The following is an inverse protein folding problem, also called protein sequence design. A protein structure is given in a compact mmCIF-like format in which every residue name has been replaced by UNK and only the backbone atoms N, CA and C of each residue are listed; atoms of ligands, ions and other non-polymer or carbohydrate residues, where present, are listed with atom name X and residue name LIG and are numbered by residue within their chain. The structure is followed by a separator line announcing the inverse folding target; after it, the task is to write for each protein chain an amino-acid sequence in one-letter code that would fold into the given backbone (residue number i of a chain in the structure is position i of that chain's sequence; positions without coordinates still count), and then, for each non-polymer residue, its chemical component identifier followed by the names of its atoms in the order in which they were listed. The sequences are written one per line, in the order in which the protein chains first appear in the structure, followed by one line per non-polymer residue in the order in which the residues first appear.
data_IF_127975275495
#
_entry.id   IF_127975275495
#
_cell.length_a   1.000
_cell.length_b   1.000
_cell.length_c   1.000
_cell.angle_alpha   90.00
_cell.angle_beta   90.00
_cell.angle_gamma   90.00
#
_symmetry.space_group_name_H-M   'P 1'
#
loop_
_entity.id
_entity.type
_entity.pdbx_description
1 polymer ?
#
# COMPACT_ATOMS: atom_id res chain seq x y z
N UNK A 1 -22.46 -8.14 21.77
CA UNK A 1 -23.59 -7.69 20.44
C UNK A 1 -22.44 -8.24 19.15
N UNK A 2 -23.37 -8.84 18.35
CA UNK A 2 -21.90 -9.33 16.87
C UNK A 2 -22.09 -8.42 16.15
N UNK A 3 -20.75 -7.60 15.76
CA UNK A 3 -20.11 -6.64 15.12
C UNK A 3 -20.04 -7.03 13.31
N UNK A 4 -20.57 -6.13 12.50
CA UNK A 4 -20.24 -6.21 11.08
C UNK A 4 -18.59 -5.75 10.67
N UNK A 5 -18.34 -6.77 9.85
CA UNK A 5 -16.99 -6.44 9.38
C UNK A 5 -15.71 -6.53 10.57
N UNK A 6 -16.16 -7.17 11.62
CA UNK A 6 -14.77 -7.30 12.60
C UNK A 6 -14.60 -8.66 12.66
N UNK A 7 -13.61 -9.32 13.33
CA UNK A 7 -13.26 -10.46 13.69
C UNK A 7 -13.83 -10.54 15.42
N UNK A 8 -14.21 -11.96 15.67
CA UNK A 8 -14.81 -11.91 17.08
C UNK A 8 -15.25 -13.17 17.33
N UNK A 9 -15.19 -13.24 19.03
CA UNK A 9 -15.12 -14.76 19.50
C UNK A 9 -16.61 -15.14 19.75
N UNK A 10 -16.88 -16.14 19.34
CA UNK A 10 -18.63 -16.61 19.63
C UNK A 10 -18.81 -17.87 19.58
N UNK A 11 -19.59 -18.10 20.71
CA UNK A 11 -20.04 -19.44 21.16
C UNK A 11 -20.87 -20.15 20.70
N UNK A 12 -20.77 -21.38 20.19
CA UNK A 12 -22.03 -21.92 19.79
C UNK A 12 -22.91 -22.58 20.38
N UNK A 13 -24.43 -22.16 19.88
CA UNK A 13 -25.31 -21.62 20.60
C UNK A 13 -26.08 -23.05 20.14
N UNK A 14 -26.28 -22.97 18.91
CA UNK A 14 -26.86 -24.73 18.07
C UNK A 14 -26.35 -25.33 16.80
N UNK A 15 -26.74 -26.58 16.99
CA UNK A 15 -25.63 -27.10 15.79
C UNK A 15 -27.03 -27.85 14.66
N UNK A 16 -26.82 -27.25 13.38
CA UNK A 16 -27.79 -27.55 12.01
C UNK A 16 -26.45 -28.36 11.42
N UNK A 17 -27.62 -29.41 10.45
CA UNK A 17 -27.04 -29.95 9.13
C UNK A 17 -26.09 -29.02 8.15
N UNK A 18 -26.73 -27.56 7.98
CA UNK A 18 -26.23 -26.65 7.22
C UNK A 18 -25.24 -25.72 8.34
N UNK A 19 -24.86 -25.67 9.14
CA UNK A 19 -23.56 -24.86 10.15
C UNK A 19 -23.89 -24.88 11.31
N UNK A 20 -23.46 -24.18 12.22
CA UNK A 20 -23.77 -23.60 13.69
C UNK A 20 -24.23 -22.42 13.42
N UNK A 21 -24.97 -21.96 14.52
CA UNK A 21 -25.19 -20.52 15.13
C UNK A 21 -24.44 -20.48 16.32
N UNK A 22 -23.91 -19.13 15.89
CA UNK A 22 -22.86 -18.66 17.15
C UNK A 22 -23.63 -17.14 17.37
N UNK A 23 -23.22 -17.05 18.44
CA UNK A 23 -23.80 -15.78 19.03
C UNK A 23 -22.87 -15.31 20.83
N UNK A 24 -23.51 -14.14 21.33
CA UNK A 24 -22.70 -13.78 22.49
C UNK A 24 -23.31 -14.17 23.57
N UNK A 25 -22.81 -13.97 24.48
CA UNK A 25 -23.24 -15.02 26.02
C UNK A 25 -24.46 -13.85 26.30
N UNK A 26 -25.66 -14.30 27.12
CA UNK A 26 -26.57 -13.60 27.42
C UNK A 26 -27.41 -12.69 26.49
N UNK A 27 -27.31 -13.37 24.62
CA UNK A 27 -27.66 -12.74 23.94
C UNK A 27 -28.73 -13.39 22.95
N UNK A 28 -29.51 -13.02 22.59
CA UNK A 28 -30.56 -13.94 21.94
C UNK A 28 -30.54 -13.99 20.08
N UNK A 29 -29.25 -12.63 19.50
CA UNK A 29 -29.11 -12.75 18.56
C UNK A 29 -27.79 -13.81 18.42
N UNK A 30 -28.57 -14.14 17.24
CA UNK A 30 -26.79 -15.58 16.57
C UNK A 30 -26.84 -15.51 14.83
N UNK A 31 -25.79 -15.53 14.58
CA UNK A 31 -25.29 -15.72 13.35
C UNK A 31 -25.04 -16.74 12.88
N UNK A 32 -25.07 -17.52 11.69
CA UNK A 32 -24.75 -18.65 11.26
C UNK A 32 -23.80 -19.10 10.13
N UNK A 33 -22.75 -19.82 10.98
CA UNK A 33 -21.62 -20.14 10.68
C UNK A 33 -21.70 -21.39 9.47
N UNK A 34 -21.48 -21.71 8.73
CA UNK A 34 -21.88 -22.29 7.24
C UNK A 34 -20.90 -23.25 7.87
N UNK A 35 -21.62 -25.09 7.88
CA UNK A 35 -20.71 -26.38 8.05
C UNK A 35 -19.41 -26.63 7.53
N UNK A 36 -19.03 -26.02 5.81
CA UNK A 36 -17.74 -26.04 5.90
C UNK A 36 -16.80 -25.22 6.35
N UNK A 37 -17.33 -24.54 6.84
CA UNK A 37 -16.24 -23.40 7.74
C UNK A 37 -16.49 -23.67 9.63
N UNK A 38 -16.81 -24.72 9.75
CA UNK A 38 -16.83 -25.62 10.97
C UNK A 38 -15.67 -26.29 11.31
N UNK A 39 -15.10 -26.07 12.22
CA UNK A 39 -14.01 -26.82 12.74
C UNK A 39 -14.10 -27.88 13.31
N UNK A 40 -13.60 -29.32 12.94
CA UNK A 40 -14.19 -30.65 13.18
C UNK A 40 -14.16 -30.90 14.75
N UNK A 41 -15.32 -31.83 15.04
CA UNK A 41 -15.27 -31.85 16.48
C UNK A 41 -15.41 -30.89 17.66
N UNK A 42 -15.99 -29.78 16.64
CA UNK A 42 -16.76 -28.67 17.52
C UNK A 42 -18.51 -28.93 17.95
N UNK A 43 -18.33 -28.72 19.22
CA UNK A 43 -19.64 -29.03 20.03
C UNK A 43 -20.29 -27.46 20.58
N UNK A 44 -21.49 -27.51 21.03
CA UNK A 44 -22.66 -26.55 21.56
C UNK A 44 -22.00 -25.71 23.00
N UNK A 45 -21.54 -24.82 23.54
CA UNK A 45 -20.48 -24.17 23.92
C UNK A 45 -19.23 -23.68 24.04
N UNK A 46 -18.31 -24.55 22.64
CA UNK A 46 -17.58 -24.27 22.10
C UNK A 46 -17.42 -22.68 21.24
N UNK A 47 -16.11 -22.22 21.94
CA UNK A 47 -15.62 -20.81 21.32
C UNK A 47 -14.95 -20.82 20.02
N UNK A 48 -15.61 -19.79 18.71
CA UNK A 48 -14.63 -19.70 17.76
C UNK A 48 -14.94 -18.69 17.58
N UNK A 49 -13.28 -18.27 16.92
CA UNK A 49 -12.92 -17.00 16.32
C UNK A 49 -13.54 -16.84 14.98
N UNK A 50 -14.55 -16.21 14.68
CA UNK A 50 -15.08 -15.67 13.02
C UNK A 50 -15.21 -14.32 12.87
N UNK A 51 -14.99 -13.92 11.54
CA UNK A 51 -15.12 -12.47 11.06
C UNK A 51 -17.07 -12.79 10.43
N UNK A 52 -17.32 -11.51 10.72
CA UNK A 52 -18.50 -11.36 10.18
C UNK A 52 -19.05 -10.24 9.22
N UNK A 53 -19.84 -10.92 8.44
CA UNK A 53 -20.35 -10.04 6.49
C UNK A 53 -21.37 -10.27 6.54
N UNK A 54 -21.66 -10.03 5.30
CA UNK A 54 -23.10 -10.28 4.62
C UNK A 54 -22.47 -11.38 3.06
N UNK A 55 -23.89 -12.14 3.20
CA UNK A 55 -23.65 -13.53 2.03
C UNK A 55 -24.24 -12.47 1.05
N UNK A 56 -24.42 -13.36 0.01
CA UNK A 56 -25.20 -12.63 -1.29
C UNK A 56 -26.83 -12.62 -1.60
N UNK A 57 -27.29 -12.84 -0.20
CA UNK A 57 -28.81 -13.02 -0.01
C UNK A 57 -28.67 -11.63 1.08
N UNK A 58 -27.33 -10.93 1.51
CA UNK A 58 -27.91 -9.88 2.21
C UNK A 58 -27.84 -10.09 3.93
N UNK A 59 -27.70 -11.36 4.00
CA UNK A 59 -28.11 -11.91 5.35
C UNK A 59 -26.69 -11.77 6.11
N UNK A 60 -25.97 -11.63 7.28
CA UNK A 60 -25.56 -12.12 8.14
C UNK A 60 -24.95 -12.92 8.42
N UNK A 61 -23.73 -13.59 7.93
CA UNK A 61 -23.28 -15.13 8.22
C UNK A 61 -21.12 -14.97 8.94
N UNK A 62 -21.18 -15.68 9.63
CA UNK A 62 -19.73 -15.87 10.06
C UNK A 62 -18.84 -17.03 9.24
N UNK A 63 -17.54 -16.32 8.96
CA UNK A 63 -17.13 -17.57 8.28
C UNK A 63 -15.32 -17.47 9.87
N UNK A 64 -14.70 -18.56 9.49
CA UNK A 64 -13.51 -18.80 9.97
C UNK A 64 -11.99 -18.04 9.01
N UNK A 65 -12.47 -18.07 7.76
CA UNK A 65 -11.78 -17.30 6.47
C UNK A 65 -11.18 -15.89 7.14
N UNK A 66 -9.57 -15.95 7.01
CA UNK A 66 -8.96 -14.52 7.26
C UNK A 66 -9.58 -13.58 5.69
N UNK A 67 -10.12 -12.57 5.91
CA UNK A 67 -10.21 -11.33 5.24
C UNK A 67 -8.71 -11.01 5.08
N UNK A 68 -8.49 -10.64 3.82
CA UNK A 68 -7.47 -9.54 3.94
C UNK A 68 -7.88 -7.66 4.20
N UNK A 69 -8.81 -7.85 4.36
CA UNK A 69 -9.01 -6.12 4.61
C UNK A 69 -10.30 -6.61 6.11
N UNK A 70 -10.01 -5.60 7.22
CA UNK A 70 -11.12 -5.58 7.79
C UNK A 70 -11.71 -3.80 7.77
N UNK A 71 -12.70 -3.84 8.89
CA UNK A 71 -13.43 -2.34 8.70
C UNK A 71 -12.16 -1.56 9.01
N UNK A 72 -12.32 -0.52 8.59
CA UNK A 72 -11.38 0.55 9.08
C UNK A 72 -9.95 0.46 8.87
N UNK A 73 -9.94 -0.78 8.16
CA UNK A 73 -8.12 -1.00 7.92
C UNK A 73 -8.03 -0.91 6.01
N UNK A 74 -7.04 -0.44 5.65
CA UNK A 74 -6.42 -0.58 4.10
C UNK A 74 -5.77 -1.82 3.74
N UNK A 75 -6.22 -2.55 2.60
CA UNK A 75 -5.44 -3.04 1.84
C UNK A 75 -5.25 -3.01 0.27
N UNK A 76 -4.21 -3.69 0.04
CA UNK A 76 -4.69 -3.51 -1.87
C UNK A 76 -4.87 -4.86 -2.09
N UNK A 77 -6.04 -4.71 -3.00
CA UNK A 77 -7.13 -5.22 -3.15
C UNK A 77 -7.10 -6.02 -5.04
N UNK A 78 -6.94 -6.82 -5.88
CA UNK A 78 -6.95 -7.29 -6.74
C UNK A 78 -8.92 -7.55 -7.57
N UNK A 79 -8.61 -6.65 -8.57
CA UNK A 79 -10.08 -6.28 -9.17
C UNK A 79 -10.64 -7.48 -9.46
N UNK A 80 -11.68 -8.30 -9.45
CA UNK A 80 -11.69 -9.72 -10.16
C UNK A 80 -12.61 -9.18 -11.64
N UNK A 81 -14.08 -8.03 -11.30
CA UNK A 81 -14.47 -7.68 -12.47
C UNK A 81 -15.22 -6.55 -12.31
N UNK A 82 -15.48 -6.02 -13.14
CA UNK A 82 -16.04 -4.71 -13.62
C UNK A 82 -17.31 -4.56 -13.96
N UNK A 83 -18.34 -4.19 -13.15
CA UNK A 83 -19.42 -4.35 -13.30
C UNK A 83 -19.92 -3.34 -14.02
N UNK A 84 -21.66 -2.87 -13.95
CA UNK A 84 -22.23 -2.07 -14.32
C UNK A 84 -22.31 -0.83 -13.60
N UNK A 85 -21.92 -0.76 -12.07
CA UNK A 85 -22.12 -0.01 -11.26
C UNK A 85 -20.87 0.01 -10.65
N UNK A 86 -20.30 -1.03 -10.72
CA UNK A 86 -18.89 -0.62 -10.00
C UNK A 86 -17.88 -1.92 -10.22
N UNK A 87 -16.40 -2.25 -9.52
CA UNK A 87 -15.43 -3.47 -9.22
C UNK A 87 -16.09 -4.09 -8.29
N UNK A 88 -15.75 -5.25 -8.53
CA UNK A 88 -15.53 -6.27 -7.38
C UNK A 88 -14.23 -6.92 -7.00
N UNK A 89 -13.76 -6.74 -5.81
CA UNK A 89 -12.48 -7.37 -5.49
C UNK A 89 -12.42 -8.45 -4.42
N UNK A 90 -11.48 -9.03 -4.90
CA UNK A 90 -10.32 -10.40 -4.16
C UNK A 90 -10.38 -9.66 -2.83
N UNK A 91 -11.25 -10.44 -1.41
CA UNK A 91 -10.80 -9.74 -0.62
C UNK A 91 -10.51 -11.47 0.53
N UNK A 92 -10.53 -12.37 -0.26
CA UNK A 92 -10.32 -13.73 0.38
C UNK A 92 -11.39 -14.49 0.71
N UNK A 93 -12.38 -13.64 0.75
CA UNK A 93 -13.83 -14.39 1.34
C UNK A 93 -14.72 -14.79 0.07
N UNK A 94 -15.61 -15.81 0.09
CA UNK A 94 -16.39 -15.92 -1.35
C UNK A 94 -17.13 -15.28 -1.86
N UNK A 95 -17.88 -13.83 -1.25
CA UNK A 95 -18.22 -13.01 -1.81
C UNK A 95 -17.49 -11.99 -2.17
N UNK A 96 -17.26 -11.45 -3.27
CA UNK A 96 -16.18 -10.66 -3.96
C UNK A 96 -16.76 -8.90 -3.10
N UNK A 97 -15.66 -8.20 -2.70
CA UNK A 97 -15.70 -6.83 -2.37
C UNK A 97 -16.29 -6.00 -3.17
N UNK A 98 -17.41 -5.39 -3.22
CA UNK A 98 -18.36 -3.99 -3.85
C UNK A 98 -17.19 -3.12 -3.84
N UNK A 99 -16.69 -2.31 -4.83
CA UNK A 99 -15.97 -1.07 -4.93
C UNK A 99 -17.15 0.03 -5.67
N UNK A 100 -18.19 0.95 -5.73
CA UNK A 100 -18.90 1.31 -6.58
C UNK A 100 -18.32 2.71 -6.94
N UNK A 101 -18.54 3.23 -8.24
CA UNK A 101 -17.59 4.04 -9.09
C UNK A 101 -18.29 5.29 -8.23
N UNK A 102 -18.72 5.97 -7.25
CA UNK A 102 -18.34 7.35 -6.53
C UNK A 102 -17.33 6.79 -5.40
N UNK A 103 -17.02 5.85 -4.87
CA UNK A 103 -15.80 5.47 -4.62
C UNK A 103 -14.29 5.13 -4.55
N UNK A 104 -14.85 5.33 -6.20
CA UNK A 104 -13.69 4.95 -6.80
C UNK A 104 -12.67 6.66 -7.60
N UNK A 105 -11.20 6.84 -7.19
CA UNK A 105 -10.68 7.62 -7.75
C UNK A 105 -10.30 7.82 -8.96
N UNK A 106 -10.00 6.45 -9.51
CA UNK A 106 -9.63 6.59 -10.90
C UNK A 106 -10.00 4.63 -11.29
N UNK A 107 -10.35 4.37 -12.44
CA UNK A 107 -11.21 3.18 -13.10
C UNK A 107 -10.18 2.35 -13.23
N UNK A 108 -10.00 1.70 -12.57
CA UNK A 108 -9.69 0.17 -12.67
C UNK A 108 -10.21 -0.51 -13.30
N UNK A 109 -9.59 -1.81 -14.26
CA UNK A 109 -9.76 -3.05 -14.79
C UNK A 109 -9.48 -4.14 -13.78
N UNK A 110 -10.30 -5.22 -15.45
CA UNK A 110 -9.87 -6.61 -14.56
C UNK A 110 -8.24 -7.11 -14.30
N UNK A 111 -8.07 -7.53 -13.16
CA UNK A 111 -6.98 -7.79 -13.08
C UNK A 111 -6.12 -6.73 -12.58
N UNK A 112 -6.28 -5.62 -12.29
CA UNK A 112 -5.81 -4.46 -11.85
C UNK A 112 -5.78 -4.88 -10.41
N UNK A 113 -4.37 -4.03 -9.26
CA UNK A 113 -4.34 -4.50 -8.38
C UNK A 113 -5.00 -2.36 -7.45
N UNK A 114 -5.99 -2.24 -6.97
CA UNK A 114 -6.09 -0.69 -6.30
C UNK A 114 -6.16 -0.88 -4.62
N UNK A 115 -5.54 0.34 -4.23
CA UNK A 115 -5.67 0.19 -2.51
C UNK A 115 -6.75 0.66 -2.00
N UNK A 116 -7.13 0.22 -1.70
CA UNK A 116 -9.11 0.33 -0.47
C UNK A 116 -8.62 0.36 0.78
N UNK A 117 -10.06 1.13 1.31
CA UNK A 117 -10.56 0.53 2.99
C UNK A 117 -11.74 0.24 2.94
N UNK A 118 -11.77 -0.28 3.92
CA UNK A 118 -13.16 -0.60 4.17
C UNK A 118 -14.26 -0.27 5.03
N UNK A 119 -15.39 -0.47 4.81
CA UNK A 119 -16.51 1.25 4.77
C UNK A 119 -17.61 0.24 5.20
N UNK A 120 -18.70 0.38 5.90
CA UNK A 120 -20.14 0.22 6.10
C UNK A 120 -20.84 1.78 5.31
N UNK A 121 -21.65 1.36 4.07
CA UNK A 121 -22.69 2.19 3.41
C UNK A 121 -23.94 2.38 4.13
N UNK A 122 -24.36 3.86 3.26
CA UNK A 122 -25.83 3.42 4.36
C UNK A 122 -26.93 3.02 4.54
N UNK A 123 -26.90 1.34 3.38
CA UNK A 123 -27.25 0.31 3.61
C UNK A 123 -26.65 -0.74 4.30
N UNK A 124 -26.23 -0.31 5.37
CA UNK A 124 -25.15 -1.68 6.53
C UNK A 124 -24.35 -2.22 5.65
N UNK A 125 -23.68 -1.96 4.46
CA UNK A 125 -22.96 -3.79 3.37
C UNK A 125 -21.69 -2.87 3.94
N UNK A 126 -20.68 -4.07 3.85
CA UNK A 126 -19.66 -3.63 3.68
C UNK A 126 -19.15 -3.43 2.35
N UNK A 127 -18.41 -2.08 1.84
CA UNK A 127 -18.08 -2.09 0.59
C UNK A 127 -17.02 -0.68 0.36
N UNK A 128 -16.20 -0.86 -0.59
CA UNK A 128 -14.84 -0.75 -0.64
C UNK A 128 -14.79 0.97 -0.98
N UNK A 129 -13.47 1.47 -0.55
CA UNK A 129 -13.49 2.94 -0.97
C UNK A 129 -12.16 3.08 -1.66
N UNK A 130 -11.91 4.19 -2.30
CA UNK A 130 -10.32 4.33 -2.76
C UNK A 130 -9.80 5.78 -2.28
N UNK A 131 -10.64 6.30 -1.08
CA UNK A 131 -10.94 7.71 -0.79
C UNK A 131 -10.50 7.67 0.40
N UNK A 132 -9.06 6.56 0.50
CA UNK A 132 -8.22 6.06 1.72
C UNK A 132 -7.79 6.83 2.90
N UNK A 133 -7.98 8.35 2.66
CA UNK A 133 -7.36 9.10 3.54
C UNK A 133 -7.50 9.17 5.07
N UNK A 134 -8.82 9.14 5.39
CA UNK A 134 -9.24 8.94 7.04
C UNK A 134 -8.87 7.41 7.45
N UNK A 135 -8.31 7.02 6.60
CA UNK A 135 -8.17 5.24 6.95
C UNK A 135 -6.68 5.28 7.55
N UNK A 136 -5.81 6.10 7.02
CA UNK A 136 -4.31 5.91 7.05
C UNK A 136 -4.18 6.29 8.40
N UNK A 137 -2.70 5.65 8.87
CA UNK A 137 -2.21 5.60 10.08
C UNK A 137 -0.92 7.15 9.80
N UNK A 138 -0.74 7.17 11.67
CA UNK A 138 0.31 8.41 11.58
C UNK A 138 1.14 7.72 12.95
N UNK A 139 1.08 6.43 13.22
CA UNK A 139 1.70 6.06 14.54
C UNK A 139 2.86 4.84 13.98
N UNK A 140 3.69 5.51 12.78
CA UNK A 140 4.68 4.46 12.24
C UNK A 140 5.76 4.35 13.15
N UNK A 141 6.66 3.67 13.04
CA UNK A 141 7.79 3.70 13.62
C UNK A 141 8.91 4.28 12.52
N UNK A 142 9.00 4.64 11.27
CA UNK A 142 9.74 5.08 10.44
C UNK A 142 10.31 6.54 11.03
N UNK A 143 12.01 6.53 10.33
CA UNK A 143 12.84 7.59 11.06
C UNK A 143 13.01 8.38 9.85
N UNK A 144 13.80 9.25 9.83
CA UNK A 144 14.57 9.99 9.05
C UNK A 144 15.71 9.27 8.15
N UNK A 145 15.53 9.46 6.96
CA UNK A 145 16.42 8.44 6.11
C UNK A 145 16.02 7.30 5.50
N UNK A 146 14.82 6.60 6.05
CA UNK A 146 14.54 5.28 5.86
C UNK A 146 13.76 5.30 4.80
N UNK A 147 13.79 3.95 3.97
CA UNK A 147 13.02 3.91 2.70
C UNK A 147 12.10 3.22 2.83
N UNK A 148 11.32 3.38 2.13
CA UNK A 148 9.68 2.92 1.97
C UNK A 148 9.31 2.47 0.42
N UNK A 149 8.41 1.95 0.94
CA UNK A 149 7.22 1.88 -0.13
C UNK A 149 5.61 2.31 -0.28
N UNK A 150 5.63 2.81 -1.09
CA UNK A 150 3.99 2.84 -0.97
C UNK A 150 3.03 3.11 -2.78
N UNK A 151 2.12 3.76 -2.19
CA UNK A 151 1.06 3.65 -3.27
C UNK A 151 0.62 5.53 -3.46
N UNK A 152 0.76 5.85 -4.74
CA UNK A 152 -0.23 7.68 -5.01
C UNK A 152 -1.29 7.02 -4.75
N UNK A 153 -2.29 7.21 -3.79
CA UNK A 153 -3.76 7.52 -4.06
C UNK A 153 -4.46 8.63 -3.96
N UNK A 154 -3.33 9.81 -4.16
CA UNK A 154 -3.97 11.37 -4.66
C UNK A 154 -2.97 11.89 -5.05
N UNK A 155 -3.01 12.83 -5.81
CA UNK A 155 -1.95 14.15 -6.58
C UNK A 155 -3.07 15.38 -6.58
N UNK A 156 -2.26 16.34 -5.82
CA UNK A 156 -2.72 17.64 -5.79
C UNK A 156 -1.59 18.68 -6.66
N UNK A 157 -2.00 19.51 -7.21
CA UNK A 157 -1.00 19.99 -8.11
C UNK A 157 -0.01 21.39 -6.88
N UNK A 158 -0.49 21.64 -6.09
CA UNK A 158 -0.04 22.50 -5.35
C UNK A 158 0.98 21.99 -4.38
N UNK A 159 0.40 21.02 -3.97
CA UNK A 159 0.81 19.82 -2.44
C UNK A 159 1.83 19.29 -2.76
N UNK A 160 1.53 18.28 -3.93
CA UNK A 160 2.14 16.84 -4.51
C UNK A 160 1.67 16.11 -4.49
N UNK A 161 2.26 14.62 -4.54
CA UNK A 161 1.90 13.17 -4.21
C UNK A 161 0.93 12.77 -3.14
N UNK A 162 0.15 12.65 -2.44
CA UNK A 162 -0.36 12.05 -1.44
C UNK A 162 0.35 10.24 -1.84
N UNK A 163 0.94 9.55 -0.33
CA UNK A 163 1.46 8.48 -0.61
C UNK A 163 0.78 7.31 0.66
N UNK A 164 0.51 6.24 0.35
CA UNK A 164 0.00 5.55 1.40
C UNK A 164 0.98 4.57 1.57
N UNK A 165 2.04 4.56 2.68
CA UNK A 165 3.31 4.03 2.80
C UNK A 165 2.99 2.57 3.23
N UNK A 166 3.55 1.40 3.16
CA UNK A 166 3.02 -0.01 3.21
C UNK A 166 1.58 0.26 2.96
N UNK A 167 1.16 0.91 2.39
CA UNK A 167 -0.54 0.67 2.15
C UNK A 167 -1.33 1.62 3.52
N UNK A 168 -0.52 2.15 4.52
CA UNK A 168 -1.39 2.18 5.97
C UNK A 168 -0.95 2.97 6.33
N UNK A 169 -0.25 4.11 6.18
CA UNK A 169 0.89 5.22 6.48
C UNK A 169 0.70 6.49 5.77
N UNK A 170 0.25 8.09 6.80
CA UNK A 170 0.30 8.75 5.75
C UNK A 170 1.88 9.29 5.32
N UNK A 171 2.29 9.19 4.07
CA UNK A 171 3.18 10.00 3.36
C UNK A 171 2.85 11.25 2.11
N UNK A 172 3.86 11.85 1.73
CA UNK A 172 3.36 12.81 0.84
C UNK A 172 4.85 13.09 0.20
N UNK A 173 5.39 13.11 -1.06
CA UNK A 173 5.95 13.64 -1.74
C UNK A 173 5.49 14.92 -2.14
N UNK A 174 6.48 16.16 -1.85
CA UNK A 174 6.09 17.49 -2.02
C UNK A 174 6.18 17.66 -3.85
N UNK A 175 5.58 18.37 -4.11
CA UNK A 175 5.30 19.16 -5.84
C UNK A 175 6.21 19.62 -6.26
N UNK A 176 7.63 19.70 -5.74
CA UNK A 176 9.09 20.03 -6.24
C UNK A 176 9.61 18.95 -6.56
N UNK A 177 9.25 17.35 -5.82
CA UNK A 177 9.74 16.27 -5.86
C UNK A 177 9.20 15.14 -7.00
N UNK A 178 8.29 15.68 -7.16
CA UNK A 178 7.29 14.79 -8.66
C UNK A 178 8.00 15.10 -9.52
N UNK A 179 8.59 14.10 -9.86
CA UNK A 179 9.19 14.14 -11.41
C UNK A 179 8.72 13.09 -12.45
N UNK A 180 8.33 13.56 -13.50
CA UNK A 180 7.49 12.79 -14.66
C UNK A 180 6.23 12.80 -14.31
N UNK A 181 5.58 11.81 -15.11
CA UNK A 181 3.84 11.57 -15.31
C UNK A 181 3.63 10.64 -14.07
N UNK A 182 3.87 10.94 -12.85
CA UNK A 182 3.08 10.28 -11.64
C UNK A 182 1.95 10.27 -11.73
N UNK A 183 1.07 9.02 -11.34
CA UNK A 183 -0.21 8.89 -12.03
C UNK A 183 -0.61 8.30 -10.67
N UNK A 184 -2.19 8.77 -9.91
CA UNK A 184 -2.83 7.59 -9.12
C UNK A 184 -2.83 5.99 -9.50
N UNK A 185 -2.38 5.45 -8.16
CA UNK A 185 -2.02 4.21 -8.34
C UNK A 185 -0.58 3.41 -8.71
N UNK A 186 0.23 4.30 -9.01
CA UNK A 186 1.49 4.10 -9.31
C UNK A 186 2.12 4.12 -7.97
N UNK A 187 2.97 2.79 -8.14
CA UNK A 187 4.11 2.15 -7.09
C UNK A 187 5.33 3.32 -6.60
N UNK A 188 5.27 3.71 -5.57
CA UNK A 188 7.30 4.77 -5.45
C UNK A 188 7.87 3.83 -4.40
N UNK A 189 9.07 3.88 -4.56
CA UNK A 189 10.11 3.64 -3.92
C UNK A 189 10.33 5.24 -3.28
N UNK A 190 10.13 5.70 -1.97
CA UNK A 190 11.19 6.60 -1.93
C UNK A 190 11.68 7.08 -0.27
N UNK A 191 12.48 8.31 0.38
CA UNK A 191 12.98 7.84 1.21
C UNK A 191 12.42 9.09 2.51
N UNK A 192 12.43 8.50 3.96
CA UNK A 192 11.19 9.55 4.35
C UNK A 192 12.92 10.96 4.45
N UNK A 193 12.02 12.17 4.70
CA UNK A 193 13.02 13.25 4.90
C UNK A 193 13.02 13.49 5.98
N UNK A 194 11.76 13.49 6.91
CA UNK A 194 11.14 13.66 8.01
C UNK A 194 9.65 12.89 8.67
N UNK A 195 9.77 12.59 9.73
CA UNK A 195 8.52 12.58 10.43
C UNK A 195 8.03 14.26 11.33
N UNK A 196 6.75 14.54 10.75
CA UNK A 196 6.16 15.36 11.62
C UNK A 196 5.23 15.28 12.45
N UNK A 197 4.95 16.53 13.37
CA UNK A 197 4.61 16.48 14.77
C UNK A 197 3.45 15.39 14.69
N UNK A 198 2.43 15.32 13.30
CA UNK A 198 1.13 14.57 13.52
C UNK A 198 1.61 13.35 12.99
N UNK A 199 2.88 13.09 13.08
CA UNK A 199 3.03 11.62 12.28
C UNK A 199 2.93 11.01 11.45
N UNK A 200 3.03 12.33 10.39
CA UNK A 200 2.72 11.49 8.65
C UNK A 200 4.16 12.42 7.67
N UNK A 201 4.31 11.70 7.34
CA UNK A 201 6.06 11.53 6.57
C UNK A 201 6.19 12.02 5.12
N UNK A 202 6.74 13.42 5.16
CA UNK A 202 7.28 13.63 3.92
C UNK A 202 7.97 12.67 3.10
N UNK A 203 7.94 12.81 2.30
CA UNK A 203 8.89 11.52 1.56
C UNK A 203 9.91 12.53 0.03
N UNK A 204 10.49 11.61 -0.27
CA UNK A 204 11.25 12.32 -1.37
C UNK A 204 11.70 11.08 -2.15
N UNK A 205 11.69 10.94 -3.61
CA UNK A 205 12.26 10.04 -4.59
C UNK A 205 14.03 10.25 -4.70
N UNK A 206 14.49 11.54 -4.49
CA UNK A 206 15.58 11.70 -4.14
C UNK A 206 16.69 10.54 -3.66
N UNK A 207 17.49 10.42 -3.86
CA UNK A 207 18.72 9.75 -3.37
C UNK A 207 19.40 10.98 -2.59
N UNK A 208 20.07 10.00 -1.52
CA UNK A 208 21.03 11.16 -0.49
C UNK A 208 22.24 11.87 -1.54
N UNK A 209 22.31 12.50 -0.89
CA UNK A 209 23.54 13.26 -1.59
C UNK A 209 25.08 12.04 -1.90
N UNK A 210 25.15 11.16 -0.87
CA UNK A 210 26.31 10.32 -0.36
C UNK A 210 26.11 9.17 -1.37
N UNK A 211 25.00 9.08 -1.34
CA UNK A 211 24.36 7.71 -2.40
C UNK A 211 24.49 8.22 -3.84
N UNK A 212 24.05 9.03 -4.22
CA UNK A 212 23.83 9.90 -5.54
C UNK A 212 25.52 9.78 -6.12
N UNK A 213 26.22 10.47 -5.17
CA UNK A 213 27.42 10.43 -6.03
C UNK A 213 28.37 9.08 -6.12
N UNK A 214 28.10 7.99 -4.78
CA UNK A 214 28.75 7.01 -5.13
C UNK A 214 27.96 6.19 -6.81
N UNK A 215 26.56 6.30 -6.98
CA UNK A 215 26.14 5.55 -8.10
C UNK A 215 26.92 6.68 -9.43
N UNK A 216 26.97 7.93 -9.22
CA UNK A 216 27.60 8.38 -10.31
C UNK A 216 29.12 8.36 -10.35
N UNK A 217 29.79 7.80 -9.24
CA UNK A 217 31.52 7.37 -9.09
C UNK A 217 31.61 6.21 -9.86
N UNK A 218 30.49 5.05 -9.56
CA UNK A 218 30.52 3.97 -10.44
C UNK A 218 29.83 3.52 -11.78
N UNK A 219 29.19 4.67 -12.63
CA UNK A 219 29.49 5.27 -14.16
C UNK A 219 30.33 5.89 -13.97
N UNK A 220 31.19 6.57 -13.41
CA UNK A 220 32.34 6.96 -14.21
C UNK A 220 33.79 6.09 -14.25
N UNK A 221 33.82 5.22 -13.05
CA UNK A 221 34.59 3.89 -13.18
C UNK A 221 34.53 2.42 -14.17
N UNK A 222 33.15 2.70 -14.60
CA UNK A 222 32.52 1.65 -15.81
C UNK A 222 33.03 2.76 -17.11
N UNK A 223 32.84 3.77 -17.46
CA UNK A 223 33.23 4.34 -18.29
C UNK A 223 34.84 4.43 -18.58
N UNK A 224 35.60 4.80 -17.39
CA UNK A 224 37.27 4.52 -16.99
C UNK A 224 37.61 2.59 -17.54
N UNK A 225 37.11 2.23 -16.90
CA UNK A 225 36.95 0.61 -17.60
C UNK A 225 37.22 0.12 -19.19
N UNK A 226 36.04 0.79 -19.74
CA UNK A 226 35.70 0.81 -21.21
C UNK A 226 36.72 1.68 -22.23
N UNK A 227 37.71 2.57 -21.21
CA UNK A 227 38.51 2.99 -22.27
C UNK A 227 40.33 3.04 -21.82
N UNK A 228 40.38 1.24 -21.30
CA UNK A 228 42.04 0.81 -20.76
C UNK A 228 42.15 2.08 -19.55
N UNK A 229 41.14 2.09 -18.43
CA UNK A 229 41.96 2.88 -17.73
C UNK A 229 42.46 4.88 -17.69
N UNK A 230 41.80 5.44 -18.79
CA UNK A 230 41.67 6.76 -19.24
C UNK A 230 40.57 6.93 -19.43
N UNK A 231 40.03 8.08 -18.99
CA UNK A 231 38.67 8.87 -19.45
C UNK A 231 38.50 9.39 -20.82
N UNK A 232 38.03 9.62 -22.02
CA UNK A 232 38.22 10.20 -23.03
C UNK A 232 37.90 11.75 -22.72
N UNK A 233 37.54 12.11 -21.52
CA UNK A 233 37.44 13.83 -21.27
C UNK A 233 38.15 14.18 -19.99
N UNK A 234 38.11 15.42 -19.96
CA UNK A 234 38.60 15.66 -18.59
C UNK A 234 37.89 16.53 -17.50
N UNK A 235 37.58 16.65 -16.54
CA UNK A 235 37.24 17.87 -15.39
C UNK A 235 36.48 18.95 -16.16
N UNK A 236 37.58 19.43 -17.14
CA UNK A 236 37.36 20.87 -18.04
C UNK A 236 36.41 20.57 -18.96
N UNK A 237 35.95 19.51 -19.55
CA UNK A 237 34.92 19.26 -20.61
C UNK A 237 33.74 20.01 -20.57
N UNK A 238 33.07 20.23 -21.23
CA UNK A 238 31.86 20.77 -21.75
C UNK A 238 30.91 20.28 -20.96
N UNK A 239 29.86 20.72 -20.38
CA UNK A 239 28.45 20.41 -20.21
C UNK A 239 27.89 18.74 -20.92
N UNK A 240 27.69 19.56 -21.90
CA UNK A 240 27.26 18.56 -23.33
C UNK A 240 27.79 17.27 -23.14
N UNK A 241 29.36 17.41 -23.01
CA UNK A 241 30.12 16.16 -23.45
C UNK A 241 30.12 15.34 -22.56
N UNK A 242 30.04 15.42 -20.77
CA UNK A 242 29.82 14.97 -19.32
C UNK A 242 28.21 14.24 -19.60
N UNK A 243 27.35 15.23 -19.72
CA UNK A 243 26.02 14.78 -20.03
C UNK A 243 25.91 13.53 -20.66
N UNK A 244 26.29 13.80 -22.21
CA UNK A 244 25.74 12.67 -23.41
C UNK A 244 26.67 11.46 -22.89
N UNK A 245 28.17 11.47 -21.85
CA UNK A 245 29.24 10.16 -21.58
C UNK A 245 28.22 9.81 -20.35
N UNK A 246 27.77 10.26 -19.71
CA UNK A 246 27.83 9.77 -18.09
C UNK A 246 26.07 9.56 -17.57
N UNK A 247 25.65 10.51 -18.91
CA UNK A 247 24.10 11.01 -18.55
C UNK A 247 24.22 11.98 -16.54
N UNK A 248 25.01 12.58 -16.77
CA UNK A 248 25.42 13.23 -15.38
C UNK A 248 25.34 14.86 -15.61
N UNK A 249 25.36 15.69 -14.61
CA UNK A 249 25.36 17.05 -15.58
C UNK A 249 27.09 17.39 -14.57
N UNK A 250 27.67 18.28 -15.07
CA UNK A 250 29.51 18.79 -14.86
C UNK A 250 29.88 18.77 -13.09
N UNK A 251 28.97 19.30 -12.52
CA UNK A 251 28.98 19.69 -10.90
C UNK A 251 28.74 18.37 -10.49
N UNK A 252 27.87 17.29 -10.48
CA UNK A 252 28.05 16.01 -10.55
C UNK A 252 29.16 15.21 -10.43
N UNK A 253 29.51 15.36 -11.62
CA UNK A 253 31.02 14.89 -12.19
C UNK A 253 32.15 15.03 -11.29
N UNK A 254 32.17 16.61 -11.27
CA UNK A 254 33.19 16.81 -10.13
C UNK A 254 32.89 16.47 -9.07
N UNK A 255 32.39 16.16 -8.44
CA UNK A 255 31.66 15.88 -7.02
C UNK A 255 32.37 14.08 -6.78
N UNK A 256 31.60 13.55 -7.38
CA UNK A 256 31.66 11.99 -7.55
C UNK A 256 33.50 11.83 -8.18
N UNK A 257 34.15 12.64 -9.06
CA UNK A 257 35.50 12.79 -9.12
C UNK A 257 36.42 12.98 -7.92
N UNK A 258 35.71 13.81 -7.22
CA UNK A 258 36.37 14.10 -6.11
C UNK A 258 36.46 13.36 -5.16
N UNK A 259 35.30 12.43 -4.48
CA UNK A 259 34.68 11.05 -3.99
C UNK A 259 36.04 9.95 -4.41
N UNK A 260 36.12 9.95 -5.74
CA UNK A 260 36.52 8.52 -6.27
C UNK A 260 38.39 8.79 -5.57
N UNK A 261 38.92 9.79 -5.77
CA UNK A 261 39.95 10.30 -5.04
C UNK A 261 40.68 10.09 -4.02
N UNK A 262 39.86 10.91 -3.27
CA UNK A 262 39.84 10.54 -1.58
C UNK A 262 39.86 9.46 -1.62
N UNK A 263 39.07 7.71 -1.87
CA UNK A 263 38.44 6.89 -1.41
C UNK A 263 40.46 5.97 -2.13
N UNK A 264 40.79 6.83 -3.38
CA UNK A 264 42.43 6.04 -3.94
C UNK A 264 43.51 6.27 -3.17
N UNK A 265 43.30 7.25 -1.78
CA UNK A 265 44.70 7.89 -1.22
C UNK A 265 44.61 7.22 0.00
N UNK A 266 43.43 6.35 0.88
CA UNK A 266 43.68 5.73 1.99
C UNK A 266 43.73 4.40 1.45
#
# INVERSE_FOLDING_TARGET
MIELGKKQVLTIKRVKTFGVYLGCEGEEQAVLLPSKYVPEGSQIGDEIEVFIYRDSQDRLVATTLEPKLKLGETAILEVKEVGKIGAFLDWGLEKDLFLPFKEQTWRPESGQSCLVALYIDKSRRLCATMKVYEYLRTDSDYQKNDYVEGIVYQINEHYGAFVAVDGTYHGMIPSKGVHGRMKVGDRVHARVVKVREDGKMELTMSETVSVQMDKDGEKILRLLDSYDGVLPFTEKASPEVIERELGISKAAFKRAVKRIKNFAVQ
#
